data_IF_196101795987
#
_entry.id   IF_196101795987
#
_cell.length_a   1.000
_cell.length_b   1.000
_cell.length_c   1.000
_cell.angle_alpha   90.00
_cell.angle_beta   90.00
_cell.angle_gamma   90.00
#
_symmetry.space_group_name_H-M   'P 1'
#
loop_
_entity.id
_entity.type
_entity.pdbx_description
1 polymer ?
#
# COMPACT_ATOMS: atom_id res chain seq x y z
N UNK A 1 -17.14 -21.60 2.85
CA UNK A 1 -16.53 -20.30 2.36
C UNK A 1 -15.37 -20.48 2.86
N UNK A 2 -14.27 -20.66 1.82
CA UNK A 2 -12.64 -20.71 2.45
C UNK A 2 -12.60 -19.19 2.58
N UNK A 3 -12.44 -18.41 3.73
CA UNK A 3 -12.11 -17.08 4.25
C UNK A 3 -10.96 -16.73 3.30
N UNK A 4 -10.40 -15.87 3.04
CA UNK A 4 -9.60 -15.12 1.99
C UNK A 4 -8.05 -14.95 3.14
N UNK A 5 -8.67 -14.56 4.34
CA UNK A 5 -7.93 -14.70 5.88
C UNK A 5 -7.29 -16.02 6.01
N UNK A 6 -7.85 -17.20 5.88
CA UNK A 6 -7.09 -18.25 5.92
C UNK A 6 -5.96 -18.18 5.28
N UNK A 7 -6.22 -18.12 4.00
CA UNK A 7 -5.26 -18.37 2.73
C UNK A 7 -4.01 -17.33 3.44
N UNK A 8 -4.24 -15.93 3.81
CA UNK A 8 -2.81 -14.75 4.06
C UNK A 8 -2.41 -15.64 5.18
N UNK A 9 -3.37 -15.81 6.02
CA UNK A 9 -2.75 -16.29 7.55
C UNK A 9 -1.64 -17.62 7.07
N UNK A 10 -1.94 -18.97 6.31
CA UNK A 10 -1.38 -19.72 5.91
C UNK A 10 0.25 -19.31 5.31
N UNK A 11 -0.12 -17.81 4.75
CA UNK A 11 0.90 -17.57 3.52
C UNK A 11 2.44 -17.05 4.54
N UNK A 12 1.57 -15.65 5.11
CA UNK A 12 2.21 -15.35 6.47
C UNK A 12 3.22 -16.02 7.45
N UNK A 13 2.23 -17.34 7.98
CA UNK A 13 2.50 -18.42 8.61
C UNK A 13 4.14 -18.86 7.81
N UNK A 14 4.20 -19.43 6.80
CA UNK A 14 5.27 -20.14 5.79
C UNK A 14 6.15 -18.55 5.60
N UNK A 15 5.78 -17.58 5.56
CA UNK A 15 6.73 -16.62 5.34
C UNK A 15 7.69 -16.29 6.48
N UNK A 16 6.98 -16.30 8.02
CA UNK A 16 7.18 -16.78 9.30
C UNK A 16 8.38 -18.01 9.45
N UNK A 17 8.48 -18.80 8.84
CA UNK A 17 9.35 -19.73 9.04
C UNK A 17 10.79 -19.85 8.25
N UNK A 18 10.67 -19.00 6.89
CA UNK A 18 12.03 -18.82 6.16
C UNK A 18 12.16 -17.39 6.70
N UNK A 19 12.05 -16.01 7.02
CA UNK A 19 12.58 -15.42 7.92
C UNK A 19 12.78 -15.39 9.09
N UNK A 20 12.04 -15.99 9.99
CA UNK A 20 12.22 -16.70 11.44
C UNK A 20 11.63 -15.54 12.46
N UNK A 21 10.23 -15.17 11.83
CA UNK A 21 9.04 -14.70 12.56
C UNK A 21 7.75 -15.57 12.92
N UNK A 22 7.18 -15.22 14.33
CA UNK A 22 5.66 -15.81 14.07
C UNK A 22 5.03 -15.11 13.85
N UNK A 23 3.79 -15.23 13.62
CA UNK A 23 2.37 -14.28 12.88
C UNK A 23 1.70 -14.47 14.54
N UNK A 24 2.13 -14.66 15.33
CA UNK A 24 1.56 -13.89 16.80
C UNK A 24 2.53 -12.95 17.20
N UNK A 25 3.69 -12.37 16.35
CA UNK A 25 4.62 -11.42 16.74
C UNK A 25 4.02 -9.95 16.55
N UNK A 26 3.93 -9.51 17.84
CA UNK A 26 3.43 -7.35 17.42
C UNK A 26 4.19 -7.06 16.65
N UNK A 27 3.48 -6.27 15.59
CA UNK A 27 4.43 -5.43 14.40
C UNK A 27 5.29 -5.11 14.51
N UNK A 28 5.50 -3.77 16.07
CA UNK A 28 6.60 -3.26 16.40
C UNK A 28 7.47 -4.19 16.41
N UNK A 29 7.81 -5.47 17.48
CA UNK A 29 8.78 -6.02 17.41
C UNK A 29 9.29 -7.05 16.24
N UNK A 30 8.46 -7.19 14.99
CA UNK A 30 9.27 -7.59 13.63
C UNK A 30 10.38 -7.04 13.27
N UNK A 31 11.55 -7.99 13.03
CA UNK A 31 12.71 -7.13 12.89
C UNK A 31 12.59 -6.38 11.41
N UNK A 32 13.71 -5.48 11.23
CA UNK A 32 13.14 -5.07 10.04
C UNK A 32 13.00 -5.12 8.64
N UNK A 33 13.72 -6.32 8.40
CA UNK A 33 13.95 -7.39 7.03
C UNK A 33 12.30 -7.98 6.90
N UNK A 34 12.02 -8.37 7.84
CA UNK A 34 10.81 -9.10 7.89
C UNK A 34 9.68 -8.13 7.34
N UNK A 35 9.42 -6.89 8.33
CA UNK A 35 8.61 -5.94 7.84
C UNK A 35 8.61 -5.18 6.36
N UNK A 36 9.58 -5.16 6.09
CA UNK A 36 10.29 -5.05 4.09
C UNK A 36 9.54 -6.12 3.81
N UNK A 37 9.71 -7.30 3.88
CA UNK A 37 9.22 -8.52 3.19
C UNK A 37 7.89 -8.54 2.91
N UNK A 38 6.77 -7.95 4.38
CA UNK A 38 5.86 -8.36 4.14
C UNK A 38 5.28 -7.20 3.43
N UNK A 39 5.70 -5.98 3.56
CA UNK A 39 5.10 -4.88 2.48
C UNK A 39 5.79 -4.86 1.06
N UNK A 40 6.46 -5.00 0.61
CA UNK A 40 7.25 -5.01 -0.51
C UNK A 40 7.13 -6.44 -1.40
N UNK A 41 7.07 -7.67 -0.58
CA UNK A 41 7.50 -8.78 -1.04
C UNK A 41 8.71 -9.61 -0.93
N UNK A 42 8.61 -10.58 -1.57
CA UNK A 42 10.26 -11.46 -1.09
C UNK A 42 10.43 -12.74 -2.53
N UNK A 43 11.88 -12.48 -2.83
CA UNK A 43 12.07 -13.04 -4.03
C UNK A 43 12.20 -14.66 -3.49
N UNK A 44 11.94 -14.91 -2.49
CA UNK A 44 12.18 -16.17 -1.98
C UNK A 44 10.54 -16.67 -1.82
N UNK A 45 10.16 -18.57 -2.53
CA UNK A 45 9.81 -19.02 -2.31
C UNK A 45 8.79 -19.65 -1.18
N UNK A 46 7.79 -18.76 -0.46
CA UNK A 46 6.92 -19.03 0.60
C UNK A 46 6.31 -20.72 0.47
N UNK A 47 6.71 -21.64 1.16
CA UNK A 47 6.17 -22.64 1.06
C UNK A 47 5.08 -22.97 2.31
N UNK A 48 3.65 -23.19 1.67
CA UNK A 48 2.69 -22.82 1.79
C UNK A 48 2.02 -24.17 2.58
N UNK A 49 1.81 -24.80 4.00
CA UNK A 49 1.53 -25.83 4.28
C UNK A 49 0.41 -25.75 4.73
N UNK A 50 -0.96 -26.55 4.36
CA UNK A 50 -2.05 -26.95 5.44
C UNK A 50 -2.97 -28.10 5.34
N UNK A 51 -3.73 -28.18 6.42
CA UNK A 51 -4.50 -29.29 6.17
C UNK A 51 -6.35 -29.45 5.69
N UNK A 52 -6.39 -29.83 4.61
CA UNK A 52 -7.96 -29.47 4.25
C UNK A 52 -8.91 -30.20 4.89
N UNK A 53 -10.06 -29.42 5.35
CA UNK A 53 -11.06 -29.80 6.10
C UNK A 53 -11.52 -31.63 5.35
N UNK A 54 -10.93 -32.03 5.01
CA UNK A 54 -11.15 -33.97 5.08
C UNK A 54 -9.80 -34.71 5.24
N UNK A 55 -9.09 -33.59 6.02
CA UNK A 55 -7.78 -33.74 6.74
C UNK A 55 -6.94 -34.39 6.61
N UNK A 56 -6.83 -34.50 4.52
CA UNK A 56 -5.11 -34.57 3.81
C UNK A 56 -4.64 -32.99 4.05
N UNK A 57 -3.40 -33.09 4.17
CA UNK A 57 -2.21 -32.19 3.51
C UNK A 57 -2.16 -32.09 2.55
N UNK A 58 -1.98 -30.50 2.33
CA UNK A 58 -1.34 -30.09 0.95
C UNK A 58 -0.75 -29.00 1.12
N UNK A 59 0.49 -29.05 0.41
CA UNK A 59 1.85 -28.25 0.00
C UNK A 59 1.42 -27.66 -1.35
N UNK A 60 1.79 -26.21 -1.02
CA UNK A 60 2.58 -25.71 -2.51
C UNK A 60 3.35 -24.50 -2.17
N UNK A 61 4.11 -23.99 -3.42
CA UNK A 61 5.08 -22.87 -3.34
C UNK A 61 4.51 -21.79 -3.83
N UNK A 62 4.46 -21.04 -3.18
CA UNK A 62 3.83 -19.20 -3.88
C UNK A 62 4.80 -18.03 -3.79
N UNK A 63 5.28 -17.31 -4.43
CA UNK A 63 5.58 -16.21 -4.63
C UNK A 63 4.93 -15.23 -3.86
N UNK A 64 5.11 -14.14 -2.96
CA UNK A 64 4.76 -13.24 -2.40
C UNK A 64 5.20 -11.83 -2.80
N UNK A 65 3.99 -11.81 -3.87
CA UNK A 65 4.82 -9.89 -4.10
C UNK A 65 4.35 -8.85 -3.23
N UNK A 66 4.08 -9.11 -1.63
CA UNK A 66 4.01 -8.13 -0.85
C UNK A 66 2.64 -7.44 -0.44
N UNK A 67 2.51 -7.11 0.61
CA UNK A 67 0.94 -6.32 0.83
C UNK A 67 1.00 -5.21 -0.29
N UNK A 68 1.43 -3.87 -0.03
CA UNK A 68 1.72 -2.89 -1.15
C UNK A 68 1.03 -3.36 -2.48
N UNK A 69 2.17 -4.04 -3.05
CA UNK A 69 1.44 -4.27 -4.60
C UNK A 69 0.34 -5.18 -4.63
N UNK A 70 0.17 -5.83 -3.87
CA UNK A 70 -1.12 -6.90 -3.84
C UNK A 70 -2.47 -5.63 -3.56
N UNK A 71 -2.29 -4.78 -2.78
CA UNK A 71 -3.68 -3.41 -2.49
C UNK A 71 -3.28 -2.93 -3.85
N UNK A 72 -2.35 -2.28 -4.49
CA UNK A 72 -2.21 -1.24 -5.47
C UNK A 72 -2.93 -2.10 -6.97
N UNK A 73 -2.65 -3.47 -6.83
CA UNK A 73 -2.87 -4.51 -7.96
C UNK A 73 -4.48 -4.75 -7.93
N UNK A 74 -5.32 -4.53 -7.19
CA UNK A 74 -6.70 -5.17 -6.64
C UNK A 74 -7.33 -3.67 -6.77
N UNK A 75 -6.43 -2.56 -6.46
CA UNK A 75 -7.51 -0.95 -6.28
C UNK A 75 -7.76 -0.78 -8.46
N UNK A 76 -6.51 -1.55 -8.82
CA UNK A 76 -6.76 -1.48 -10.28
C UNK A 76 -7.31 -2.24 -11.13
N UNK A 77 -7.97 -3.27 -10.63
CA UNK A 77 -8.37 -4.54 -11.47
C UNK A 77 -9.73 -4.89 -10.67
N UNK A 78 -10.10 -4.04 -9.68
CA UNK A 78 -11.50 -3.96 -9.22
C UNK A 78 -13.05 -3.50 -10.02
N UNK A 79 -13.78 -4.12 -10.56
CA UNK A 79 -14.66 -3.19 -11.04
C UNK A 79 -16.07 -2.55 -9.85
N UNK A 80 -15.84 -3.45 -8.58
CA UNK A 80 -16.67 -3.41 -7.77
C UNK A 80 -16.54 -1.98 -6.90
N UNK A 81 -17.45 -1.05 -6.93
CA UNK A 81 -17.30 0.15 -5.68
C UNK A 81 -16.95 -0.18 -4.67
N UNK A 82 -17.91 -0.72 -4.04
CA UNK A 82 -17.69 -1.48 -2.56
C UNK A 82 -16.27 -1.88 -2.08
N UNK A 83 -16.13 -2.55 -3.07
CA UNK A 83 -14.24 -3.17 -2.82
C UNK A 83 -13.17 -2.06 -3.26
N UNK A 84 -13.91 -1.29 -4.31
CA UNK A 84 -12.65 -0.08 -4.01
C UNK A 84 -12.99 0.96 -3.01
N UNK A 85 -13.34 1.14 -2.47
CA UNK A 85 -14.34 2.26 -1.33
C UNK A 85 -13.36 1.17 -0.09
N UNK A 86 -13.32 -0.05 0.06
CA UNK A 86 -12.64 -0.60 0.95
C UNK A 86 -10.97 -0.52 0.88
N UNK A 87 -11.22 -0.77 -0.36
CA UNK A 87 -9.19 -0.71 -0.61
C UNK A 87 -8.73 1.30 -0.36
N UNK A 88 -9.13 2.21 -0.60
CA UNK A 88 -9.34 2.91 -0.15
C UNK A 88 -8.93 3.69 0.94
N UNK A 89 -9.90 3.12 1.82
CA UNK A 89 -9.76 3.18 2.92
C UNK A 89 -8.32 2.97 3.62
N UNK A 90 -7.33 2.41 2.97
CA UNK A 90 -6.06 2.15 3.26
C UNK A 90 -5.17 3.11 3.11
N UNK A 91 -5.31 3.65 1.72
CA UNK A 91 -4.80 5.38 0.89
C UNK A 91 -4.64 6.08 2.18
N UNK A 92 -4.07 7.18 1.47
CA UNK A 92 -4.24 8.52 1.80
C UNK A 92 -3.56 9.65 0.43
N UNK A 93 -4.86 10.45 0.71
CA UNK A 93 -4.41 11.45 -0.02
C UNK A 93 -2.95 12.53 0.07
N UNK A 94 -2.02 12.07 -0.56
CA UNK A 94 -0.95 13.19 -0.34
C UNK A 94 -0.92 13.82 -2.04
N UNK A 95 -0.07 15.56 -1.36
CA UNK A 95 0.04 15.93 -2.46
C UNK A 95 1.45 15.52 -3.83
N UNK A 96 0.61 15.58 -4.82
CA UNK A 96 1.55 15.30 -6.07
C UNK A 96 2.88 15.36 -6.08
N UNK A 97 3.78 14.72 -5.91
CA UNK A 97 5.31 15.26 -5.80
C UNK A 97 5.65 16.18 -7.31
N UNK A 98 5.21 16.21 -8.44
CA UNK A 98 5.89 16.85 -9.43
C UNK A 98 4.89 17.95 -9.44
N UNK A 99 3.73 17.96 -8.82
CA UNK A 99 3.06 19.70 -8.89
C UNK A 99 2.62 19.77 -7.49
N UNK A 100 3.55 19.52 -6.45
CA UNK A 100 2.93 19.93 -5.10
C UNK A 100 1.45 20.20 -4.62
N UNK A 101 1.27 19.53 -5.26
CA UNK A 101 -0.61 19.79 -5.00
C UNK A 101 -0.85 20.82 -5.57
N UNK A 102 -0.54 22.02 -6.77
CA UNK A 102 -1.13 22.76 -7.09
C UNK A 102 -1.39 22.19 -8.16
N UNK A 103 -1.63 21.47 -9.21
CA UNK A 103 -2.35 20.76 -10.23
C UNK A 103 -1.90 21.49 -11.34
N UNK A 104 -1.13 22.81 -11.38
CA UNK A 104 -0.63 22.63 -12.53
C UNK A 104 0.52 22.25 -13.14
N UNK A 105 0.58 22.55 -14.42
CA UNK A 105 2.32 22.25 -15.54
C UNK A 105 2.82 23.51 -14.65
N UNK A 106 4.28 22.88 -14.83
CA UNK A 106 5.28 23.69 -14.64
C UNK A 106 5.61 24.96 -15.20
N UNK A 107 5.60 25.25 -16.35
CA UNK A 107 5.69 26.36 -17.25
C UNK A 107 4.46 27.40 -16.91
N UNK A 108 3.23 26.84 -16.20
CA UNK A 108 2.16 28.17 -15.62
C UNK A 108 2.76 28.25 -14.58
N UNK A 109 3.22 27.46 -13.35
CA UNK A 109 3.81 28.53 -12.49
C UNK A 109 4.90 29.35 -12.49
N UNK A 110 5.77 29.30 -13.57
CA UNK A 110 6.85 29.75 -14.06
C UNK A 110 6.35 31.33 -14.20
N UNK A 111 5.00 31.20 -14.73
CA UNK A 111 4.12 32.65 -15.32
C UNK A 111 3.98 33.59 -13.70
N UNK A 112 4.45 34.95 -13.71
CA UNK A 112 4.99 35.89 -12.23
C UNK A 112 3.95 37.10 -13.36
N UNK A 113 3.28 37.36 -12.44
CA UNK A 113 2.26 38.74 -12.86
C UNK A 113 3.33 39.28 -11.63
N UNK A 114 3.67 40.76 -11.83
CA UNK A 114 4.67 41.87 -11.13
C UNK A 114 3.19 42.40 -10.11
N UNK A 115 3.17 42.64 -9.08
CA UNK A 115 2.12 43.10 -7.98
C UNK A 115 2.71 44.11 -7.70
N UNK A 116 2.28 45.80 -7.34
CA UNK A 116 2.74 46.74 -7.26
C UNK A 116 3.69 46.57 -5.33
N UNK A 117 3.39 45.73 -4.89
CA UNK A 117 3.72 45.64 -3.33
C UNK A 117 4.47 44.15 -3.06
N UNK A 118 5.44 44.35 -4.04
CA UNK A 118 6.81 43.36 -4.20
C UNK A 118 6.21 41.73 -3.61
N UNK A 119 5.45 41.44 -3.24
CA UNK A 119 4.58 40.21 -3.15
C UNK A 119 4.60 38.98 -4.40
N UNK A 120 5.13 38.21 -4.27
CA UNK A 120 5.10 37.09 -5.33
C UNK A 120 3.92 36.32 -5.43
N UNK A 121 2.26 36.88 -6.30
CA UNK A 121 1.29 36.62 -6.00
C UNK A 121 0.64 34.90 -5.99
N UNK A 122 1.54 34.23 -6.78
CA UNK A 122 1.74 32.80 -6.95
C UNK A 122 1.49 31.68 -6.16
N UNK A 123 2.13 31.84 -5.63
CA UNK A 123 2.76 31.29 -4.44
C UNK A 123 1.56 31.44 -3.19
N UNK A 124 0.91 32.26 -3.07
CA UNK A 124 0.12 32.83 -2.08
C UNK A 124 -1.40 32.75 -2.33
N UNK A 125 -1.99 32.28 -3.99
CA UNK A 125 -3.09 32.56 -4.41
C UNK A 125 -3.62 31.23 -4.37
N UNK A 126 -2.64 30.13 -4.88
CA UNK A 126 -2.62 28.79 -4.92
C UNK A 126 -2.15 27.79 -3.81
N UNK A 127 -2.55 27.83 -2.79
CA UNK A 127 -2.65 27.01 -1.68
C UNK A 127 -3.44 26.16 -1.86
N UNK A 128 -2.61 24.33 -1.90
CA UNK A 128 -3.03 23.21 -1.65
C UNK A 128 -4.52 23.84 -0.84
N UNK A 129 -5.97 23.32 -1.31
CA UNK A 129 -7.15 23.08 -0.69
C UNK A 129 -6.98 22.43 0.06
N UNK A 130 -6.76 22.39 1.33
CA UNK A 130 -6.91 21.28 2.64
C UNK A 130 -8.26 21.09 2.60
N UNK A 131 -7.76 19.74 1.77
CA UNK A 131 -8.74 18.41 1.55
C UNK A 131 -8.97 18.27 3.31
N UNK A 132 -9.52 18.93 4.10
CA UNK A 132 -9.44 18.47 5.58
C UNK A 132 -10.13 17.19 5.90
N UNK A 133 -9.33 15.97 5.63
CA UNK A 133 -9.36 14.45 5.77
C UNK A 133 -9.59 14.30 7.49
N UNK A 134 -10.72 15.03 7.98
CA UNK A 134 -10.56 14.01 9.34
C UNK A 134 -9.91 12.30 9.84
#
# INVERSE_FOLDING_TARGET
MGHAADYFTRMMAGLGEVMGFDVNTPWRKLPAKARKAILEGCDEQVHVRYRNRYGRTRSYYADFEGVMAFLQRKMQQTESDMMKERYEGFMRDVPCPVCQGTRLKPEILAVTLAAETGQEVHRRSVRPVDLGVR
#
